data_IF_020299366710
#
_entry.id   IF_020299366710
#
_cell.length_a   1.000
_cell.length_b   1.000
_cell.length_c   1.000
_cell.angle_alpha   90.00
_cell.angle_beta   90.00
_cell.angle_gamma   90.00
#
_symmetry.space_group_name_H-M   'P 1'
#
loop_
_entity.id
_entity.type
_entity.pdbx_description
1 polymer ?
#
# COMPACT_ATOMS: atom_id res chain seq x y z
N UNK A 1 53.75 7.11 -37.98
CA UNK A 1 52.22 7.48 -37.87
C UNK A 1 51.58 6.23 -36.99
N UNK A 2 51.74 5.83 -35.82
CA UNK A 2 51.68 4.81 -35.00
C UNK A 2 51.21 5.14 -33.45
N UNK A 3 51.93 6.40 -32.80
CA UNK A 3 51.32 6.47 -31.91
C UNK A 3 50.78 7.58 -31.16
N UNK A 4 49.92 8.13 -31.95
CA UNK A 4 48.83 9.36 -31.83
C UNK A 4 47.47 8.60 -31.82
N UNK A 5 47.46 7.56 -32.32
CA UNK A 5 46.27 6.41 -31.93
C UNK A 5 45.70 6.03 -30.61
N UNK A 6 46.84 6.19 -30.01
CA UNK A 6 46.64 5.88 -27.98
C UNK A 6 46.58 6.86 -27.29
N UNK A 7 46.79 8.00 -27.51
CA UNK A 7 46.88 9.69 -27.04
C UNK A 7 44.81 9.40 -26.98
N UNK A 8 44.44 9.55 -28.39
CA UNK A 8 43.10 9.50 -28.15
C UNK A 8 42.28 8.70 -27.09
N UNK A 9 42.52 7.55 -27.23
CA UNK A 9 41.71 6.57 -26.47
C UNK A 9 41.73 6.68 -25.07
N UNK A 10 42.60 7.31 -24.85
CA UNK A 10 42.91 7.65 -23.51
C UNK A 10 41.95 9.25 -23.07
N UNK A 11 41.69 9.86 -23.89
CA UNK A 11 40.73 11.53 -23.43
C UNK A 11 39.56 11.00 -23.74
N UNK A 12 38.60 10.07 -23.84
CA UNK A 12 37.36 9.87 -24.03
C UNK A 12 36.84 8.68 -22.35
N UNK A 13 38.06 8.64 -21.56
CA UNK A 13 37.64 7.68 -20.64
C UNK A 13 37.36 8.92 -18.71
N UNK A 14 37.27 10.17 -19.30
CA UNK A 14 37.19 11.57 -18.19
C UNK A 14 36.16 12.04 -18.43
N UNK A 15 34.99 10.96 -19.24
CA UNK A 15 33.52 11.86 -19.32
C UNK A 15 32.93 11.04 -17.44
N UNK A 16 33.38 11.51 -16.48
CA UNK A 16 32.79 10.87 -15.44
C UNK A 16 31.37 11.37 -15.24
N UNK A 17 30.27 10.80 -15.53
CA UNK A 17 28.86 10.84 -14.89
C UNK A 17 29.27 10.85 -13.66
N UNK A 18 28.83 12.32 -13.02
CA UNK A 18 28.49 13.54 -12.45
C UNK A 18 26.83 13.43 -12.01
N UNK A 19 26.95 11.98 -10.82
CA UNK A 19 25.90 11.87 -10.60
C UNK A 19 25.44 12.83 -9.62
N UNK A 20 24.66 14.25 -10.19
CA UNK A 20 24.36 15.38 -9.01
C UNK A 20 23.20 14.96 -8.79
N UNK A 21 22.71 13.78 -7.32
CA UNK A 21 21.37 13.83 -6.39
C UNK A 21 21.42 14.99 -5.88
N UNK A 22 20.55 15.74 -6.32
CA UNK A 22 19.94 17.09 -6.07
C UNK A 22 19.15 16.38 -4.83
N UNK A 23 18.83 16.61 -3.70
CA UNK A 23 18.40 16.80 -2.37
C UNK A 23 17.16 17.31 -2.85
N UNK A 24 16.53 17.25 -3.89
CA UNK A 24 14.90 17.34 -4.13
C UNK A 24 14.23 16.09 -4.63
N UNK A 25 15.21 14.99 -4.67
CA UNK A 25 14.72 13.83 -4.77
C UNK A 25 13.99 13.40 -3.59
N UNK A 26 14.06 13.75 -2.31
CA UNK A 26 13.61 13.23 -0.89
C UNK A 26 12.32 13.83 -0.70
N UNK A 27 11.28 14.87 -1.61
CA UNK A 27 10.07 15.77 -1.86
C UNK A 27 9.18 15.51 -2.60
N UNK A 28 9.36 14.44 -3.55
CA UNK A 28 8.41 14.01 -4.88
C UNK A 28 7.78 12.86 -4.51
N UNK A 29 6.93 12.74 -3.10
CA UNK A 29 5.97 11.56 -2.74
C UNK A 29 4.96 11.62 -3.88
N UNK A 30 5.41 10.78 -4.62
CA UNK A 30 4.42 10.24 -6.06
C UNK A 30 3.44 9.79 -5.62
N UNK A 31 2.58 10.57 -5.77
CA UNK A 31 0.77 10.02 -5.12
C UNK A 31 0.45 9.22 -5.82
N UNK A 32 0.61 7.81 -5.21
CA UNK A 32 0.67 6.54 -5.88
C UNK A 32 -1.22 6.26 -5.84
N UNK A 33 -1.63 6.11 -6.84
CA UNK A 33 -2.97 5.63 -7.29
C UNK A 33 -3.75 4.10 -7.27
N UNK A 34 -4.23 4.07 -6.78
CA UNK A 34 -4.91 2.51 -6.45
C UNK A 34 -6.28 2.21 -7.12
N UNK A 35 -6.35 1.27 -8.01
CA UNK A 35 -7.72 1.05 -8.68
C UNK A 35 -8.69 0.05 -7.31
N UNK A 36 -9.85 0.53 -6.84
CA UNK A 36 -11.10 -0.43 -6.17
C UNK A 36 -11.56 -1.44 -7.16
N UNK A 37 -11.22 -2.50 -7.17
CA UNK A 37 -11.39 -3.47 -7.81
C UNK A 37 -12.54 -4.55 -7.35
N UNK A 38 -12.48 -4.29 -5.73
CA UNK A 38 -13.69 -5.10 -5.41
C UNK A 38 -14.03 -4.57 -4.17
N UNK A 39 -15.42 -4.83 -3.61
CA UNK A 39 -15.74 -4.08 -2.28
C UNK A 39 -16.61 -5.49 -1.35
N UNK A 40 -16.13 -5.43 -0.55
CA UNK A 40 -16.78 -6.46 0.20
C UNK A 40 -17.30 -6.02 1.87
N UNK A 41 -18.02 -6.85 2.82
CA UNK A 41 -17.91 -6.63 3.99
C UNK A 41 -18.06 -7.72 4.51
N UNK A 42 -17.57 -7.82 6.00
CA UNK A 42 -17.35 -8.90 7.38
C UNK A 42 -17.82 -8.12 8.64
N UNK A 43 -19.38 -8.36 8.88
CA UNK A 43 -19.59 -7.65 10.14
C UNK A 43 -19.61 -6.23 9.97
N UNK A 44 -18.68 -5.82 11.06
CA UNK A 44 -18.57 -3.97 11.32
C UNK A 44 -17.28 -3.80 10.26
N UNK A 45 -16.89 -4.67 9.21
CA UNK A 45 -15.82 -3.72 8.30
C UNK A 45 -16.35 -3.85 7.05
N UNK A 46 -16.24 -3.05 6.09
CA UNK A 46 -15.36 -2.69 4.91
C UNK A 46 -14.32 -3.81 4.47
N UNK A 47 -14.56 -4.78 3.39
CA UNK A 47 -13.13 -4.82 2.93
C UNK A 47 -12.40 -4.37 1.55
N UNK A 48 -11.87 -3.69 1.63
CA UNK A 48 -12.13 -2.71 0.04
C UNK A 48 -10.65 -3.24 -0.81
N UNK A 49 -10.66 -3.99 -1.67
CA UNK A 49 -9.96 -4.80 -2.64
C UNK A 49 -9.34 -3.65 -3.34
N UNK A 50 -8.16 -3.56 -3.91
CA UNK A 50 -7.49 -2.52 -4.03
C UNK A 50 -6.63 -2.80 -4.86
N UNK A 51 -5.39 -2.37 -5.85
CA UNK A 51 -4.53 -2.64 -6.52
C UNK A 51 -3.84 -1.85 -7.15
N UNK A 52 -2.48 -1.59 -7.13
CA UNK A 52 -1.51 -0.64 -8.09
C UNK A 52 -1.19 -1.39 -9.34
N UNK A 53 -0.38 -1.13 -10.13
CA UNK A 53 0.85 -1.81 -11.06
C UNK A 53 1.48 -3.27 -10.60
N UNK A 54 1.42 -3.43 -9.84
CA UNK A 54 2.34 -4.40 -9.21
C UNK A 54 1.39 -4.96 -8.15
N UNK A 55 0.98 -4.73 -7.05
CA UNK A 55 0.48 -5.82 -6.01
C UNK A 55 -1.31 -5.41 -5.84
N UNK A 56 -1.70 -6.46 -5.34
CA UNK A 56 -3.14 -6.15 -4.79
C UNK A 56 -3.09 -6.10 -3.15
N UNK A 57 -4.35 -5.77 -2.55
CA UNK A 57 -4.00 -5.42 -1.31
C UNK A 57 -5.53 -5.42 -1.11
N UNK A 58 -5.64 -6.05 0.35
CA UNK A 58 -7.27 -5.92 1.26
C UNK A 58 -7.13 -4.58 1.97
N UNK A 59 -7.92 -3.76 1.78
CA UNK A 59 -8.09 -2.24 3.07
C UNK A 59 -9.30 -2.52 3.89
N UNK A 60 -8.92 -2.59 5.47
CA UNK A 60 -9.87 -2.90 6.17
C UNK A 60 -10.40 -1.25 6.48
N UNK A 61 -11.84 -0.93 6.31
CA UNK A 61 -12.54 -0.11 7.35
C UNK A 61 -13.51 -0.42 7.72
N UNK A 62 -13.60 0.12 9.26
CA UNK A 62 -14.36 0.45 10.45
C UNK A 62 -16.02 0.68 9.35
N UNK A 63 -16.94 0.49 9.55
CA UNK A 63 -18.66 0.59 8.64
C UNK A 63 -19.32 2.01 9.99
N UNK A 64 -18.79 3.08 9.24
CA UNK A 64 -19.56 4.16 9.75
C UNK A 64 -20.55 4.75 8.64
N UNK A 65 -21.33 5.38 9.39
CA UNK A 65 -22.33 6.22 8.46
C UNK A 65 -21.45 7.73 7.89
N UNK A 66 -21.28 8.35 7.24
CA UNK A 66 -21.03 9.94 6.81
C UNK A 66 -22.44 10.36 6.10
N UNK A 67 -22.71 11.21 6.52
CA UNK A 67 -23.73 12.09 5.27
C UNK A 67 -22.88 12.61 4.84
N UNK A 68 -23.50 12.64 3.40
CA UNK A 68 -22.29 13.62 2.08
C UNK A 68 -21.04 13.25 2.08
N UNK A 69 -20.84 12.37 1.44
CA UNK A 69 -19.38 11.77 0.96
C UNK A 69 -19.00 11.03 -0.42
N UNK A 70 -17.90 11.34 -0.66
CA UNK A 70 -17.47 11.01 -2.09
C UNK A 70 -17.72 9.37 -2.01
N UNK A 71 -18.71 8.65 -1.86
CA UNK A 71 -18.28 7.39 -2.46
C UNK A 71 -17.45 6.70 -2.83
N UNK A 72 -16.48 5.74 -2.55
CA UNK A 72 -15.83 4.58 -3.79
C UNK A 72 -16.65 4.34 -4.24
N UNK A 73 -15.85 3.93 -5.95
CA UNK A 73 -17.03 3.47 -6.97
C UNK A 73 -15.47 2.06 -7.14
N UNK A 74 -16.12 1.18 -7.74
CA UNK A 74 -15.29 0.15 -8.55
C UNK A 74 -14.75 0.76 -9.72
N UNK A 75 -13.42 0.13 -10.22
CA UNK A 75 -13.01 0.86 -11.20
C UNK A 75 -12.19 1.90 -11.19
N UNK A 76 -12.43 3.09 -9.84
CA UNK A 76 -11.91 3.75 -9.60
C UNK A 76 -10.30 4.14 -9.41
N UNK A 77 -9.80 4.99 -9.42
CA UNK A 77 -8.85 4.98 -9.22
C UNK A 77 -8.23 6.16 -7.70
N UNK A 78 -7.87 6.11 -6.78
CA UNK A 78 -7.79 6.85 -5.63
C UNK A 78 -6.47 7.32 -5.08
N UNK A 79 -5.94 8.20 -4.87
CA UNK A 79 -4.44 8.11 -3.66
C UNK A 79 -4.76 8.25 -2.42
N UNK A 80 -4.16 6.91 -2.04
CA UNK A 80 -4.73 6.21 -0.93
C UNK A 80 -3.79 6.43 -0.04
N UNK A 81 -3.48 6.62 0.94
CA UNK A 81 -2.53 6.34 2.24
C UNK A 81 -2.87 5.13 2.58
N UNK A 82 -2.24 4.15 2.35
CA UNK A 82 -1.94 3.18 2.61
C UNK A 82 -1.03 2.42 3.81
N UNK A 83 -1.86 2.14 5.12
CA UNK A 83 -1.04 1.83 6.03
C UNK A 83 -0.97 0.41 6.79
N UNK A 84 0.29 -0.19 7.01
CA UNK A 84 -0.01 -1.64 7.93
C UNK A 84 -1.06 -2.17 8.41
N UNK A 85 -2.05 -3.41 8.60
CA UNK A 85 -2.93 -3.06 9.68
C UNK A 85 -2.13 -2.85 11.11
N UNK A 86 -0.80 -3.21 11.61
CA UNK A 86 -0.19 -2.93 12.93
C UNK A 86 -0.25 -1.87 13.28
N UNK A 87 -0.37 -0.96 12.42
CA UNK A 87 0.05 0.95 13.01
C UNK A 87 -1.17 1.02 13.13
N UNK A 88 -2.71 0.29 13.21
CA UNK A 88 -3.88 0.50 13.73
C UNK A 88 -4.22 0.14 15.24
N UNK A 89 -3.95 0.28 16.29
CA UNK A 89 -4.60 -0.09 17.87
C UNK A 89 -5.63 -0.22 18.02
N UNK A 90 -6.59 0.83 17.36
CA UNK A 90 -8.22 0.28 17.27
C UNK A 90 -9.25 -0.71 16.56
N UNK A 91 -8.34 -1.06 15.52
CA UNK A 91 -8.88 -2.05 14.66
C UNK A 91 -8.49 -3.73 15.18
N UNK A 92 -7.27 -3.65 15.43
CA UNK A 92 -6.59 -4.94 16.22
C UNK A 92 -6.71 -5.31 17.20
N UNK A 93 -6.53 -6.86 17.62
CA UNK A 93 -6.97 -7.48 19.04
C UNK A 93 -5.73 -8.01 19.59
N UNK A 94 -4.43 -7.02 19.83
CA UNK A 94 -3.30 -7.41 20.22
C UNK A 94 -3.53 -8.72 21.70
N UNK A 95 -4.18 -8.35 22.06
CA UNK A 95 -4.64 -9.52 23.28
C UNK A 95 -5.42 -11.17 22.99
N UNK A 96 -5.36 -11.07 21.36
CA UNK A 96 -6.11 -12.44 21.03
C UNK A 96 -5.27 -13.64 21.05
N UNK A 97 -5.53 -14.56 21.33
CA UNK A 97 -4.22 -15.75 21.69
C UNK A 97 -4.44 -16.25 20.12
N UNK A 98 -5.02 -15.89 19.19
CA UNK A 98 -4.37 -16.17 17.65
C UNK A 98 -3.44 -15.16 17.26
N UNK A 99 -2.46 -14.14 18.15
CA UNK A 99 -2.00 -13.11 18.01
C UNK A 99 -0.53 -13.80 17.29
N UNK A 100 -0.04 -14.72 18.18
CA UNK A 100 0.71 -15.69 17.62
C UNK A 100 0.99 -16.53 16.74
N UNK A 101 -0.51 -16.62 16.11
CA UNK A 101 -0.25 -17.92 15.35
C UNK A 101 -0.49 -17.21 13.87
N UNK A 102 0.49 -16.21 13.50
CA UNK A 102 0.46 -15.33 12.40
C UNK A 102 1.53 -16.15 11.35
N UNK A 103 2.18 -18.00 11.97
CA UNK A 103 2.91 -18.67 11.16
C UNK A 103 2.58 -20.02 11.53
N UNK A 104 1.53 -20.47 11.61
CA UNK A 104 0.64 -21.39 11.08
C UNK A 104 0.10 -21.31 9.38
N UNK A 105 0.93 -21.93 9.11
CA UNK A 105 1.01 -22.57 7.73
C UNK A 105 0.60 -22.52 6.61
N UNK A 106 -0.92 -22.23 6.69
CA UNK A 106 -1.87 -22.26 5.47
C UNK A 106 -2.50 -20.99 4.94
N UNK A 107 -2.94 -20.22 6.03
CA UNK A 107 -3.84 -18.89 5.58
C UNK A 107 -3.46 -17.68 6.88
N UNK A 108 -2.89 -17.18 7.02
CA UNK A 108 -2.39 -15.36 7.30
C UNK A 108 -3.69 -14.58 7.97
N UNK A 109 -4.46 -15.65 9.00
CA UNK A 109 -5.53 -14.48 9.28
C UNK A 109 -4.94 -13.58 10.84
N UNK A 110 -5.88 -11.84 10.49
CA UNK A 110 -6.07 -10.87 11.36
C UNK A 110 -6.60 -10.63 12.56
N UNK A 111 -6.72 -11.27 13.87
CA UNK A 111 -7.98 -11.14 14.58
C UNK A 111 -8.17 -9.35 14.56
N UNK A 112 -9.37 -8.92 14.87
CA UNK A 112 -10.39 -7.74 15.33
C UNK A 112 -10.74 -7.52 16.33
N UNK A 113 -11.08 -6.78 16.82
CA UNK A 113 -11.31 -6.36 18.20
C UNK A 113 -12.81 -7.02 18.51
N UNK A 114 -13.73 -7.32 17.55
CA UNK A 114 -14.91 -7.56 17.52
C UNK A 114 -14.74 -9.25 17.36
N UNK A 115 -14.09 -9.96 17.40
CA UNK A 115 -13.91 -11.59 16.86
C UNK A 115 -14.04 -11.50 15.56
N UNK A 116 -13.83 -10.63 14.60
CA UNK A 116 -13.80 -10.81 13.13
C UNK A 116 -12.64 -11.40 13.25
N UNK A 117 -12.24 -12.14 12.21
CA UNK A 117 -10.67 -12.83 11.26
C UNK A 117 -10.94 -12.17 10.14
N UNK A 118 -10.01 -11.55 9.38
CA UNK A 118 -9.91 -11.70 8.31
C UNK A 118 -8.43 -11.79 7.80
N UNK A 119 -8.90 -12.62 6.75
CA UNK A 119 -7.50 -13.58 5.78
C UNK A 119 -6.46 -12.95 4.53
N UNK A 120 -5.54 -12.66 4.59
CA UNK A 120 -4.45 -12.95 3.39
C UNK A 120 -5.37 -13.66 2.52
N UNK A 121 -5.37 -13.42 1.25
CA UNK A 121 -6.04 -14.58 0.34
C UNK A 121 -4.94 -14.82 -0.61
N UNK A 122 -4.65 -15.83 -1.76
CA UNK A 122 -3.89 -15.81 -2.28
C UNK A 122 -4.08 -14.79 -3.81
N UNK A 123 -2.57 -14.13 -3.87
CA UNK A 123 -2.95 -13.40 -4.77
C UNK A 123 -2.90 -11.47 -4.37
N UNK A 124 -2.85 -11.90 -3.06
CA UNK A 124 -3.45 -10.57 -1.82
C UNK A 124 -1.86 -10.16 -1.28
N UNK A 125 -1.52 -9.31 -1.17
CA UNK A 125 0.05 -9.00 -0.74
C UNK A 125 -0.18 -9.00 0.76
N UNK A 126 -0.82 -8.25 1.45
CA UNK A 126 -1.48 -8.21 2.78
C UNK A 126 -2.78 -7.36 3.23
N UNK A 127 -3.31 -7.16 4.58
CA UNK A 127 -3.93 -6.75 4.97
C UNK A 127 -3.83 -5.72 5.41
N UNK A 128 -4.73 -4.22 4.84
CA UNK A 128 -3.95 -2.60 5.06
C UNK A 128 -5.09 -2.37 5.90
N UNK A 129 -4.94 -0.81 6.09
CA UNK A 129 -5.70 0.40 6.28
C UNK A 129 -5.38 1.44 5.79
N UNK A 130 -6.31 2.63 5.74
CA UNK A 130 -6.20 4.25 5.26
C UNK A 130 -6.38 4.81 6.26
N UNK A 131 -6.18 6.21 6.28
CA UNK A 131 -6.68 7.27 6.59
C UNK A 131 -7.86 7.58 6.19
N UNK A 132 -7.53 7.83 4.72
CA UNK A 132 -8.24 8.67 4.02
C UNK A 132 -9.47 7.97 3.15
N UNK A 133 -10.07 6.51 3.28
CA UNK A 133 -11.24 6.02 3.55
C UNK A 133 -12.13 5.75 5.41
N UNK A 134 -13.18 6.45 5.09
CA UNK A 134 -14.26 6.17 6.39
C UNK A 134 -15.17 5.55 6.08
N UNK A 135 -15.38 4.33 6.16
CA UNK A 135 -16.52 3.15 6.12
C UNK A 135 -16.03 2.87 4.29
N UNK A 136 -17.00 3.79 3.19
CA UNK A 136 -16.66 3.25 2.30
C UNK A 136 -16.63 4.69 1.47
N UNK A 137 -16.01 5.93 2.30
CA UNK A 137 -16.13 7.24 1.92
C UNK A 137 -14.49 7.87 1.58
N UNK A 138 -14.34 8.20 0.71
CA UNK A 138 -13.20 9.18 0.37
C UNK A 138 -12.83 10.23 0.41
N UNK A 139 -12.27 10.81 1.52
CA UNK A 139 -11.75 12.24 2.37
C UNK A 139 -10.24 12.38 1.73
N UNK A 140 -10.69 13.55 0.48
CA UNK A 140 -9.58 14.28 0.31
C UNK A 140 -9.10 15.18 1.32
N UNK A 141 -7.97 15.12 1.71
CA UNK A 141 -6.97 15.71 2.14
C UNK A 141 -6.38 17.17 1.37
#
# INVERSE_FOLDING_TARGET
MKNYFLFIILLILVISCKTTYTESDIKNTSTTFYEIYKIDSIKNYYIIYAKDERLKFKILSKKQNQYKCDKLKINNKYPLQILPLSLNPQMFDSTSPNYLNRYSHSLLCYPLKDSTNVCVETGIADIYFTKNIVGLCFVKN
#
